data_IF_370902067217
#
_entry.id   IF_370902067217
#
_cell.length_a   1.000
_cell.length_b   1.000
_cell.length_c   1.000
_cell.angle_alpha   90.00
_cell.angle_beta   90.00
_cell.angle_gamma   90.00
#
_symmetry.space_group_name_H-M   'P 1'
#
loop_
_entity.id
_entity.type
_entity.pdbx_description
1 polymer ?
#
# COMPACT_ATOMS: atom_id res chain seq x y z
N UNK A 1 -26.41 12.06 23.33
CA UNK A 1 -25.41 13.47 22.66
C UNK A 1 -24.08 12.44 22.23
N UNK A 2 -23.35 11.53 23.05
CA UNK A 2 -22.39 10.15 22.23
C UNK A 2 -22.82 10.45 20.33
N UNK A 3 -24.02 9.93 20.11
CA UNK A 3 -24.36 10.07 18.88
C UNK A 3 -24.13 10.82 17.87
N UNK A 4 -24.13 12.49 18.72
CA UNK A 4 -24.03 13.62 17.66
C UNK A 4 -22.72 14.09 17.94
N UNK A 5 -21.90 13.70 18.67
CA UNK A 5 -20.60 14.10 18.72
C UNK A 5 -19.69 13.26 17.68
N UNK A 6 -20.19 11.66 17.80
CA UNK A 6 -19.13 10.89 16.57
C UNK A 6 -19.99 11.75 15.16
N UNK A 7 -20.98 11.38 14.93
CA UNK A 7 -21.48 12.27 13.49
C UNK A 7 -20.56 13.06 13.09
N UNK A 8 -20.87 14.49 14.42
CA UNK A 8 -20.01 15.81 14.00
C UNK A 8 -18.45 15.23 13.59
N UNK A 9 -17.48 14.56 14.49
CA UNK A 9 -16.49 13.89 14.32
C UNK A 9 -16.24 13.11 12.66
N UNK A 10 -17.03 12.45 12.40
CA UNK A 10 -17.13 11.66 11.31
C UNK A 10 -17.29 12.56 10.10
N UNK A 11 -18.00 13.68 10.35
CA UNK A 11 -18.45 14.50 9.02
C UNK A 11 -17.04 15.99 8.92
N UNK A 12 -16.80 16.10 9.93
CA UNK A 12 -14.87 16.47 10.18
C UNK A 12 -13.97 15.50 9.46
N UNK A 13 -14.01 14.83 9.33
CA UNK A 13 -12.94 13.94 8.80
C UNK A 13 -13.34 13.90 7.12
N UNK A 14 -14.70 13.66 6.89
CA UNK A 14 -14.69 13.67 5.51
C UNK A 14 -14.64 15.17 4.79
N UNK A 15 -14.81 16.48 5.41
CA UNK A 15 -14.38 17.35 4.68
C UNK A 15 -13.30 17.52 4.18
N UNK A 16 -12.62 16.95 4.67
CA UNK A 16 -10.66 17.20 3.98
C UNK A 16 -10.45 16.28 2.63
N UNK A 17 -9.47 17.34 1.90
CA UNK A 17 -9.23 16.77 0.69
C UNK A 17 -7.98 15.75 0.86
N UNK A 18 -8.37 14.63 0.16
CA UNK A 18 -7.02 13.92 0.45
C UNK A 18 -7.19 12.61 -0.69
N UNK A 19 -5.87 12.51 -1.32
CA UNK A 19 -5.70 11.19 -2.40
C UNK A 19 -6.05 9.44 -1.66
N UNK A 20 -7.28 8.94 -1.98
CA UNK A 20 -7.49 7.73 -1.38
C UNK A 20 -6.71 6.04 -2.69
N UNK A 21 -6.33 6.61 -3.29
CA UNK A 21 -5.55 5.41 -4.09
C UNK A 21 -4.48 4.38 -3.63
N UNK A 22 -4.70 3.40 -3.12
CA UNK A 22 -3.73 2.69 -2.36
C UNK A 22 -3.75 0.78 -3.74
N UNK A 23 -2.37 0.12 -3.56
CA UNK A 23 -2.48 -0.70 -3.69
C UNK A 23 -3.36 -1.94 -2.96
N UNK A 24 -3.15 -2.86 -2.96
CA UNK A 24 -4.29 -4.55 -2.46
C UNK A 24 -3.64 -4.67 -0.84
N UNK A 25 -2.22 -4.32 -0.74
CA UNK A 25 -1.75 -4.09 0.68
C UNK A 25 -1.69 -2.65 0.98
N UNK A 26 -2.82 -1.71 0.74
CA UNK A 26 -3.10 -0.92 1.36
C UNK A 26 -2.12 0.77 1.41
N UNK A 27 -0.55 0.42 0.27
CA UNK A 27 0.27 1.75 0.57
C UNK A 27 -0.16 2.12 -0.58
N UNK A 28 0.50 3.32 -0.81
CA UNK A 28 -0.08 4.17 -2.22
C UNK A 28 0.53 3.11 -3.52
N UNK A 29 0.29 3.25 -4.63
CA UNK A 29 0.77 2.39 -5.38
C UNK A 29 -0.13 1.94 -6.94
N UNK A 30 -0.38 0.91 -7.36
CA UNK A 30 -1.43 0.69 -8.49
C UNK A 30 -2.50 -0.01 -7.93
N UNK A 31 -2.05 -1.53 -8.30
CA UNK A 31 -2.75 -2.70 -8.31
C UNK A 31 -1.88 -3.48 -6.89
N UNK A 32 -1.06 -4.12 -7.53
CA UNK A 32 0.05 -4.60 -6.46
C UNK A 32 1.63 -3.42 -6.36
N UNK A 33 1.76 -3.10 -7.33
CA UNK A 33 3.07 -2.21 -7.38
C UNK A 33 2.81 -1.27 -6.27
N UNK A 34 3.89 -0.43 -5.40
CA UNK A 34 3.75 0.77 -4.84
C UNK A 34 3.92 2.07 -5.57
N UNK A 35 3.59 2.99 -5.40
CA UNK A 35 4.50 4.27 -6.05
C UNK A 35 5.30 5.27 -5.26
N UNK A 36 6.13 5.87 -5.37
CA UNK A 36 6.59 6.66 -4.70
C UNK A 36 5.58 8.16 -4.59
N UNK A 37 4.09 7.63 -4.53
CA UNK A 37 3.40 9.08 -4.31
C UNK A 37 3.04 9.23 -2.49
N UNK A 38 2.90 10.39 -1.89
CA UNK A 38 3.17 11.00 -0.75
C UNK A 38 1.44 11.63 -0.84
N UNK A 39 1.18 11.15 0.06
CA UNK A 39 -0.20 12.19 1.05
C UNK A 39 0.31 13.13 1.76
N UNK A 40 0.11 14.30 1.39
CA UNK A 40 0.60 15.53 2.22
C UNK A 40 -0.14 15.68 3.86
N UNK A 41 -1.39 15.95 3.52
CA UNK A 41 -2.16 15.46 4.52
C UNK A 41 -2.17 14.72 5.86
N UNK A 42 -1.11 14.17 5.62
CA UNK A 42 -1.11 13.08 7.17
C UNK A 42 -2.26 11.81 7.05
N UNK A 43 -2.32 11.52 6.56
CA UNK A 43 -3.54 10.67 6.72
C UNK A 43 -3.61 8.76 7.23
N UNK A 44 -4.81 8.84 7.92
CA UNK A 44 -5.15 7.63 8.53
C UNK A 44 -6.15 6.92 7.07
N UNK A 45 -5.67 5.96 6.86
CA UNK A 45 -6.20 4.76 5.47
C UNK A 45 -6.61 3.74 5.97
N UNK A 46 -8.07 2.73 5.52
CA UNK A 46 -8.19 1.72 5.59
C UNK A 46 -8.61 1.32 4.36
N UNK A 47 -8.06 -0.31 3.82
CA UNK A 47 -8.30 -0.65 2.94
C UNK A 47 -8.64 -2.20 2.58
N UNK A 48 -9.81 -2.51 1.97
CA UNK A 48 -9.94 -3.99 1.77
C UNK A 48 -9.54 -4.34 0.42
N UNK A 49 -9.12 -5.38 0.31
CA UNK A 49 -8.58 -6.07 -1.24
C UNK A 49 -9.07 -7.66 -1.26
N UNK A 50 -9.61 -8.03 -2.12
CA UNK A 50 -9.78 -9.25 -2.77
C UNK A 50 -8.91 -9.83 -4.06
N UNK A 51 -8.49 -10.53 -3.56
CA UNK A 51 -7.30 -11.03 -4.32
C UNK A 51 -7.69 -12.67 -4.45
N UNK A 52 -7.74 -13.52 -6.24
CA UNK A 52 -8.29 -14.22 -6.63
C UNK A 52 -6.74 -15.55 -6.38
N UNK A 53 -7.31 -16.73 -5.97
CA UNK A 53 -6.42 -17.75 -5.50
C UNK A 53 -5.34 -17.96 -6.75
N UNK A 54 -5.72 -17.95 -8.20
CA UNK A 54 -4.56 -18.25 -8.80
C UNK A 54 -3.43 -16.76 -8.82
N UNK A 55 -3.77 -16.21 -8.29
CA UNK A 55 -2.53 -14.88 -8.17
C UNK A 55 -2.36 -14.82 -6.36
N UNK A 56 -2.41 -15.57 -5.38
CA UNK A 56 -2.33 -15.48 -4.54
C UNK A 56 -0.35 -15.42 -3.98
N UNK A 57 -0.36 -14.62 -3.19
CA UNK A 57 1.49 -14.23 -2.81
C UNK A 57 1.42 -14.87 -1.84
N UNK A 58 1.07 -16.26 -1.26
CA UNK A 58 1.52 -17.78 -0.37
C UNK A 58 1.64 -18.23 -0.85
N UNK A 59 3.19 -18.34 -1.68
CA UNK A 59 4.12 -19.55 -2.41
C UNK A 59 3.01 -20.04 -3.43
N UNK A 60 2.85 -22.00 -3.47
CA UNK A 60 2.14 -21.92 -3.77
C UNK A 60 0.82 -22.72 -3.42
N UNK A 61 0.11 -21.96 -2.73
CA UNK A 61 -1.29 -22.19 -2.42
C UNK A 61 -2.46 -21.22 -2.73
N UNK A 62 -3.00 -22.12 -4.05
CA UNK A 62 -4.12 -21.30 -4.68
C UNK A 62 -5.41 -21.20 -4.52
N UNK A 63 -5.18 -20.45 -3.15
CA UNK A 63 -6.09 -19.90 -1.69
C UNK A 63 -6.62 -18.21 -2.37
N UNK A 64 -7.78 -17.93 -2.46
CA UNK A 64 -8.00 -16.79 -2.54
C UNK A 64 -7.90 -15.90 -1.19
N UNK A 65 -7.48 -14.31 -1.43
CA UNK A 65 -6.77 -13.79 -0.13
C UNK A 65 -7.47 -12.59 0.09
N UNK A 66 -8.05 -12.51 1.17
CA UNK A 66 -8.46 -10.99 1.43
C UNK A 66 -7.33 -9.81 2.47
N UNK A 67 -7.28 -8.77 1.62
CA UNK A 67 -6.34 -7.83 2.57
C UNK A 67 -7.25 -7.29 3.56
N UNK A 68 -6.71 -7.18 4.81
CA UNK A 68 -7.41 -5.51 5.55
C UNK A 68 -6.19 -4.84 5.99
N UNK A 69 -6.19 -3.86 5.51
CA UNK A 69 -5.08 -2.76 5.61
C UNK A 69 -5.25 -1.75 7.08
N UNK A 70 -4.20 -1.11 7.36
CA UNK A 70 -4.72 0.41 8.17
C UNK A 70 -3.28 0.81 8.35
N UNK A 71 -3.06 2.05 7.12
CA UNK A 71 -2.31 3.10 6.87
C UNK A 71 -2.52 4.05 7.97
N UNK A 72 -1.34 4.90 8.35
CA UNK A 72 -0.78 5.94 9.13
C UNK A 72 0.42 6.81 8.56
N UNK A 73 0.15 7.69 7.84
CA UNK A 73 1.29 8.93 7.35
C UNK A 73 1.29 9.68 9.08
N UNK A 74 2.99 9.49 9.28
CA UNK A 74 2.71 10.49 10.99
C UNK A 74 3.19 12.00 10.36
N UNK A 75 4.52 11.87 9.33
CA UNK A 75 5.54 12.87 9.38
C UNK A 75 5.03 13.14 7.80
N UNK A 76 5.95 13.95 7.23
CA UNK A 76 6.42 14.36 6.06
C UNK A 76 7.15 13.39 5.32
N UNK A 77 7.46 12.52 5.85
CA UNK A 77 8.98 11.54 5.18
C UNK A 77 8.32 10.33 5.97
N UNK A 78 7.58 9.70 6.52
CA UNK A 78 7.63 8.61 7.59
C UNK A 78 5.89 8.32 7.41
N UNK A 79 5.91 6.81 7.02
CA UNK A 79 4.26 6.09 6.92
C UNK A 79 4.29 4.80 7.68
N UNK A 80 3.73 4.41 8.14
CA UNK A 80 3.52 3.00 8.53
C UNK A 80 2.40 2.10 7.84
N UNK A 81 2.40 0.82 7.75
CA UNK A 81 1.05 0.11 7.29
C UNK A 81 1.08 -1.17 7.80
N UNK A 82 0.37 -1.39 8.66
CA UNK A 82 -0.05 -2.69 9.23
C UNK A 82 -1.32 -3.52 7.66
N UNK A 83 -0.98 -4.95 7.53
CA UNK A 83 -1.40 -5.54 6.76
C UNK A 83 -1.79 -6.80 7.59
N UNK A 84 -3.48 -7.55 7.76
CA UNK A 84 -3.80 -8.72 7.47
C UNK A 84 -4.19 -9.04 6.33
N UNK A 85 -3.87 -10.18 5.76
CA UNK A 85 -4.12 -11.12 4.92
C UNK A 85 -4.76 -12.21 5.47
N UNK A 86 -5.61 -12.65 4.68
CA UNK A 86 -6.74 -13.54 5.40
C UNK A 86 -6.98 -14.69 4.53
N UNK A 87 -6.84 -15.69 4.50
CA UNK A 87 -7.53 -16.84 3.48
C UNK A 87 -8.48 -17.45 4.07
N UNK A 88 -9.55 -16.83 3.08
CA UNK A 88 -11.41 -17.82 3.84
C UNK A 88 -11.31 -19.32 3.46
N UNK A 89 -10.86 -19.80 3.08
CA UNK A 89 -11.50 -21.43 2.59
C UNK A 89 -9.84 -21.78 3.62
N UNK A 90 -8.79 -21.71 4.26
CA UNK A 90 -8.33 -21.85 5.40
C UNK A 90 -8.89 -21.66 6.49
N UNK A 91 -9.49 -20.67 6.83
CA UNK A 91 -10.15 -20.37 8.24
C UNK A 91 -11.40 -21.46 8.71
N UNK A 92 -11.66 -21.48 7.49
CA UNK A 92 -12.62 -23.02 7.85
C UNK A 92 -12.35 -24.01 7.84
N UNK A 93 -11.12 -24.51 7.58
CA UNK A 93 -11.07 -25.91 7.80
C UNK A 93 -9.92 -26.33 8.90
N UNK A 94 -9.02 -24.82 9.08
CA UNK A 94 -8.02 -24.99 10.28
C UNK A 94 -8.34 -23.93 11.58
N UNK A 95 -9.57 -23.41 11.60
CA UNK A 95 -9.33 -22.42 12.75
C UNK A 95 -8.15 -21.72 12.97
N UNK A 96 -8.07 -21.05 11.53
CA UNK A 96 -6.92 -20.33 11.36
C UNK A 96 -7.30 -19.04 12.27
N UNK A 97 -6.58 -18.34 12.93
CA UNK A 97 -6.90 -17.03 13.62
C UNK A 97 -7.06 -15.72 12.35
N UNK A 98 -6.80 -14.43 12.98
CA UNK A 98 -6.93 -13.35 12.13
C UNK A 98 -6.52 -13.41 11.27
N UNK A 99 -5.30 -14.34 10.41
CA UNK A 99 -4.57 -14.06 9.67
C UNK A 99 -2.98 -13.72 9.11
N UNK A 100 -2.78 -13.80 8.62
CA UNK A 100 -0.76 -13.32 8.44
C UNK A 100 -0.85 -11.89 8.35
N UNK A 101 -0.07 -11.64 9.07
CA UNK A 101 0.06 -9.92 9.65
C UNK A 101 1.32 -9.54 9.10
N UNK A 102 1.30 -8.28 8.59
CA UNK A 102 2.70 -7.89 7.68
C UNK A 102 2.64 -6.12 8.62
N UNK A 103 3.91 -5.85 8.87
CA UNK A 103 4.31 -4.32 8.89
C UNK A 103 5.16 -3.95 8.33
N UNK A 104 4.67 -2.91 8.21
CA UNK A 104 5.71 -2.22 6.47
C UNK A 104 5.53 -0.73 7.03
N UNK A 105 7.16 -0.39 6.73
CA UNK A 105 7.68 1.06 7.03
C UNK A 105 7.70 2.11 5.50
N UNK A 106 7.70 3.23 5.68
CA UNK A 106 7.72 3.53 4.14
C UNK A 106 8.34 5.02 4.62
N UNK A 107 9.22 5.17 3.78
CA UNK A 107 10.11 6.67 3.88
C UNK A 107 10.64 7.18 2.80
N UNK A 108 9.95 8.47 2.49
CA UNK A 108 10.75 9.63 1.56
C UNK A 108 11.59 10.02 1.61
N UNK A 109 12.48 9.68 0.68
CA UNK A 109 13.79 9.77 0.20
C UNK A 109 14.03 11.12 -0.39
N UNK A 110 13.40 11.23 -1.48
CA UNK A 110 13.10 12.76 -2.17
C UNK A 110 11.74 13.17 -2.21
N UNK A 111 11.04 14.36 -2.02
CA UNK A 111 9.71 14.83 -2.53
C UNK A 111 10.05 15.11 -4.08
N UNK A 112 8.74 14.84 -5.09
CA UNK A 112 8.89 15.27 -6.55
C UNK A 112 9.20 16.66 -6.76
N UNK A 113 9.87 17.28 -7.50
CA UNK A 113 10.16 18.30 -8.03
C UNK A 113 9.89 18.24 -9.70
N UNK A 114 10.07 20.03 -10.49
CA UNK A 114 9.83 19.71 -11.85
C UNK A 114 10.43 18.82 -12.53
N UNK A 115 11.65 18.41 -12.42
CA UNK A 115 12.45 17.58 -12.89
C UNK A 115 13.29 16.46 -12.47
N UNK A 116 12.78 16.21 -10.80
CA UNK A 116 13.42 15.23 -10.29
C UNK A 116 11.87 14.41 -9.61
N UNK A 117 12.01 13.24 -9.55
CA UNK A 117 10.81 12.68 -9.58
C UNK A 117 10.74 12.14 -8.03
N UNK A 118 9.75 11.61 -7.23
CA UNK A 118 9.82 11.39 -5.61
C UNK A 118 10.38 9.84 -5.81
N UNK A 119 11.43 9.69 -4.82
CA UNK A 119 11.99 8.54 -4.50
C UNK A 119 11.43 8.34 -3.30
N UNK A 120 10.83 6.97 -3.25
CA UNK A 120 10.74 6.07 -1.65
C UNK A 120 11.05 4.92 -1.57
N UNK A 121 11.76 4.68 -0.19
CA UNK A 121 12.52 3.47 0.21
C UNK A 121 10.97 2.54 0.72
N UNK A 122 10.27 1.62 0.89
CA UNK A 122 9.80 0.74 1.58
C UNK A 122 10.63 -0.56 2.11
N UNK A 123 10.47 -0.93 3.62
CA UNK A 123 10.90 -1.82 4.39
C UNK A 123 10.38 -2.52 5.66
N UNK A 124 10.13 -3.57 5.28
CA UNK A 124 9.81 -4.31 6.28
C UNK A 124 10.39 -4.85 7.25
N UNK A 125 10.30 -4.53 8.29
CA UNK A 125 10.83 -4.85 9.95
C UNK A 125 11.29 -6.07 9.84
N UNK A 126 12.54 -6.51 10.08
CA UNK A 126 13.35 -7.77 10.44
C UNK A 126 12.54 -8.78 11.35
N UNK A 127 12.78 -10.37 11.32
CA UNK A 127 12.26 -10.90 12.16
C UNK A 127 11.07 -11.91 12.36
N UNK A 128 10.45 -11.69 11.11
CA UNK A 128 9.71 -12.32 10.76
C UNK A 128 10.14 -14.10 10.28
N UNK A 129 9.14 -15.14 11.08
CA UNK A 129 9.72 -16.55 11.08
C UNK A 129 9.12 -16.70 9.22
N UNK A 130 8.57 -16.14 8.65
CA UNK A 130 7.57 -16.41 7.35
C UNK A 130 7.48 -15.36 6.70
N UNK A 131 8.10 -14.80 5.91
CA UNK A 131 7.88 -13.44 5.37
C UNK A 131 7.57 -13.28 3.97
N UNK A 132 6.15 -13.97 3.60
CA UNK A 132 5.77 -14.10 2.52
C UNK A 132 5.19 -12.82 1.57
N UNK A 133 5.06 -11.71 3.23
CA UNK A 133 4.70 -11.12 2.42
C UNK A 133 5.68 -9.19 2.44
N UNK A 134 6.88 -9.56 2.50
CA UNK A 134 7.87 -8.97 3.03
C UNK A 134 8.47 -8.29 2.11
N UNK A 135 8.09 -7.09 1.97
CA UNK A 135 8.36 -6.00 0.81
C UNK A 135 9.07 -5.24 0.98
N UNK A 136 10.77 -5.11 1.03
CA UNK A 136 11.53 -4.06 0.53
C UNK A 136 11.59 -4.07 -0.57
N UNK A 137 11.96 -2.38 -0.95
CA UNK A 137 11.73 -1.61 -2.58
C UNK A 137 12.50 -0.82 -2.79
N UNK A 138 12.76 0.22 -3.03
CA UNK A 138 13.07 1.63 -3.92
C UNK A 138 12.20 1.47 -4.93
N UNK A 139 11.52 2.51 -4.76
CA UNK A 139 10.74 2.91 -6.04
C UNK A 139 10.62 4.58 -6.18
N UNK A 140 10.37 5.15 -7.83
CA UNK A 140 10.72 6.95 -8.30
C UNK A 140 9.08 6.54 -8.95
N UNK A 141 8.83 8.01 -8.50
CA UNK A 141 7.36 8.29 -9.20
C UNK A 141 7.52 9.49 -10.02
N UNK A 142 6.84 9.92 -10.91
CA UNK A 142 6.49 11.22 -11.76
C UNK A 142 5.19 11.22 -12.21
N UNK A 143 4.77 12.71 -11.97
CA UNK A 143 3.71 13.13 -12.49
C UNK A 143 3.84 13.87 -13.63
N UNK A 144 3.18 13.85 -14.78
CA UNK A 144 2.77 14.82 -15.55
C UNK A 144 1.12 15.11 -15.52
N UNK A 145 1.09 16.35 -15.73
CA UNK A 145 0.01 16.93 -16.05
C UNK A 145 -0.15 17.33 -18.24
N UNK A 146 -0.57 16.57 -18.37
CA UNK A 146 -0.88 16.93 -19.77
C UNK A 146 -2.11 17.35 -20.31
N UNK A 147 -2.74 17.92 -21.41
CA UNK A 147 -4.14 18.50 -21.89
C UNK A 147 -5.35 17.61 -21.99
N UNK A 148 -4.88 16.24 -21.52
CA UNK A 148 -5.59 15.59 -21.75
C UNK A 148 -6.13 14.73 -20.28
N UNK A 149 -5.43 14.74 -19.23
CA UNK A 149 -5.05 14.15 -18.12
C UNK A 149 -4.08 14.21 -17.10
N UNK A 150 -4.20 13.88 -16.36
CA UNK A 150 -3.02 13.66 -15.44
C UNK A 150 -2.45 11.87 -15.69
N UNK A 151 -0.79 11.87 -16.32
CA UNK A 151 -0.34 10.41 -16.43
C UNK A 151 0.65 10.72 -15.11
N UNK A 152 0.43 9.61 -14.52
CA UNK A 152 1.41 9.00 -12.68
C UNK A 152 2.62 7.83 -13.96
N UNK A 153 3.73 8.42 -14.06
CA UNK A 153 4.60 6.43 -14.24
C UNK A 153 5.80 6.59 -12.86
N UNK A 154 5.61 4.98 -12.56
CA UNK A 154 6.48 4.58 -11.44
C UNK A 154 7.51 3.50 -11.90
N UNK A 155 8.69 3.52 -11.40
CA UNK A 155 9.00 2.12 -11.24
C UNK A 155 10.11 1.54 -10.41
N UNK A 156 10.24 0.94 -10.28
CA UNK A 156 11.03 0.36 -9.19
C UNK A 156 11.64 -1.03 -8.83
N UNK A 157 12.35 -1.64 -7.91
CA UNK A 157 12.56 -2.60 -7.20
C UNK A 157 12.90 -3.42 -6.11
N UNK A 158 12.06 -4.19 -6.07
CA UNK A 158 11.76 -4.94 -4.81
C UNK A 158 13.42 -6.06 -4.41
N UNK A 159 13.34 -5.92 -3.47
CA UNK A 159 14.72 -6.73 -2.92
C UNK A 159 14.24 -8.17 -3.19
N UNK A 160 15.44 -9.26 -3.85
CA UNK A 160 15.35 -10.84 -3.57
C UNK A 160 15.77 -11.06 -2.53
N UNK A 161 15.97 -10.67 -1.74
CA UNK A 161 16.55 -10.72 -0.13
C UNK A 161 15.59 -10.27 0.85
N UNK A 162 15.25 -11.24 2.34
CA UNK A 162 14.98 -11.23 3.62
C UNK A 162 15.41 -11.38 4.74
N UNK A 163 15.13 -10.63 5.83
CA UNK A 163 15.76 -10.74 6.80
C UNK A 163 14.82 -11.02 7.64
N UNK A 164 15.41 -13.11 7.86
CA UNK A 164 14.57 -14.04 9.18
C UNK A 164 15.27 -13.98 10.12
N UNK A 165 14.42 -14.18 10.89
CA UNK A 165 14.89 -14.58 12.40
C UNK A 165 15.66 -15.96 12.22
N UNK A 166 16.62 -16.33 12.79
CA UNK A 166 17.52 -17.59 13.02
C UNK A 166 16.49 -18.38 13.48
N UNK A 167 16.31 -19.59 13.04
CA UNK A 167 15.61 -20.91 13.48
C UNK A 167 16.60 -21.31 14.98
N UNK A 168 16.13 -20.78 16.50
CA UNK A 168 16.54 -21.34 17.52
C UNK A 168 17.44 -20.58 18.10
N UNK A 169 17.68 -19.13 17.85
CA UNK A 169 17.87 -18.52 18.50
C UNK A 169 17.26 -17.51 19.47
N UNK A 170 17.35 -17.55 20.97
CA UNK A 170 16.97 -16.94 21.89
C UNK A 170 17.17 -15.30 21.71
N UNK A 171 18.11 -14.79 21.35
CA UNK A 171 18.34 -13.18 20.94
C UNK A 171 16.80 -13.03 19.79
N UNK A 172 16.23 -11.59 19.89
CA UNK A 172 15.52 -11.15 19.04
C UNK A 172 16.43 -10.24 18.00
N UNK A 173 17.13 -10.14 18.31
CA UNK A 173 18.27 -9.39 17.53
C UNK A 173 19.54 -10.44 16.45
N UNK A 174 19.17 -12.36 16.46
CA UNK A 174 20.00 -12.53 15.69
C UNK A 174 19.05 -13.02 14.38
N UNK A 175 19.45 -12.13 13.44
CA UNK A 175 19.21 -12.29 12.06
C UNK A 175 20.04 -13.51 11.08
N UNK A 176 19.81 -13.88 9.88
CA UNK A 176 20.17 -14.39 8.68
C UNK A 176 19.24 -13.69 7.40
N UNK A 177 20.15 -13.52 6.71
CA UNK A 177 19.74 -12.63 5.17
C UNK A 177 19.21 -14.13 4.38
N UNK A 178 18.25 -14.54 3.76
CA UNK A 178 17.72 -15.86 3.03
C UNK A 178 17.44 -15.01 1.50
N UNK A 179 17.34 -15.61 0.60
CA UNK A 179 17.29 -15.02 -0.64
C UNK A 179 15.51 -15.88 -0.71
N UNK A 180 14.46 -15.38 -0.87
CA UNK A 180 12.77 -15.17 -0.92
C UNK A 180 12.71 -16.70 -1.84
N UNK A 181 13.28 -16.63 -2.99
CA UNK A 181 13.12 -17.86 -3.86
C UNK A 181 13.35 -18.93 -3.04
N UNK A 182 14.47 -18.74 -2.21
CA UNK A 182 15.34 -20.23 -1.35
C UNK A 182 14.46 -20.34 -0.19
N UNK A 183 13.84 -19.59 0.32
CA UNK A 183 12.45 -20.03 1.56
C UNK A 183 11.83 -21.08 0.98
N UNK A 184 11.46 -21.62 1.71
CA UNK A 184 10.65 -22.86 2.43
C UNK A 184 9.07 -22.66 1.69
N UNK A 185 8.90 -20.79 1.35
CA UNK A 185 7.87 -20.21 0.79
C UNK A 185 7.77 -19.84 -0.40
N UNK A 186 8.57 -19.92 -1.20
CA UNK A 186 8.42 -19.48 -2.38
C UNK A 186 7.93 -18.09 -2.54
N UNK A 187 8.18 -17.43 -1.58
CA UNK A 187 7.62 -16.10 -1.11
C UNK A 187 8.07 -15.25 -2.76
N UNK A 188 7.67 -15.08 -4.14
CA UNK A 188 8.28 -14.45 -5.25
C UNK A 188 7.39 -13.02 -5.52
N UNK A 189 6.83 -12.50 -4.34
CA UNK A 189 6.02 -11.06 -4.37
C UNK A 189 7.26 -9.91 -4.20
N UNK A 190 6.88 -8.96 -5.47
CA UNK A 190 7.45 -7.74 -6.14
C UNK A 190 9.22 -8.32 -5.85
N UNK A 191 9.82 -9.20 -6.26
CA UNK A 191 10.80 -9.65 -6.23
C UNK A 191 11.31 -8.90 -7.66
N UNK A 192 12.72 -8.39 -7.75
CA UNK A 192 12.61 -7.67 -9.03
C UNK A 192 12.18 -6.38 -9.05
N UNK A 193 12.46 -5.97 -10.91
CA UNK A 193 11.94 -4.87 -11.25
C UNK A 193 10.34 -4.87 -11.58
N UNK A 194 9.73 -3.60 -10.78
CA UNK A 194 8.45 -3.25 -10.88
C UNK A 194 8.03 -2.16 -12.06
N UNK A 195 7.22 -1.76 -12.61
CA UNK A 195 6.72 -0.73 -13.21
C UNK A 195 5.24 -0.58 -13.37
N UNK A 196 4.67 0.86 -13.15
CA UNK A 196 3.59 0.91 -13.14
C UNK A 196 2.92 2.23 -13.87
N UNK A 197 1.68 2.27 -14.53
CA UNK A 197 0.89 3.55 -15.18
C UNK A 197 -0.56 3.91 -14.36
N UNK A 198 -0.40 5.43 -14.20
CA UNK A 198 -1.58 5.61 -13.73
C UNK A 198 -2.20 6.93 -14.94
N UNK A 199 -3.55 6.82 -15.43
CA UNK A 199 -3.92 7.74 -16.36
C UNK A 199 -5.11 7.85 -15.84
N UNK A 200 -5.35 9.51 -15.91
CA UNK A 200 -6.16 10.25 -14.46
C UNK A 200 -6.72 11.61 -15.88
N UNK A 201 -8.19 10.87 -16.85
CA UNK A 201 -8.35 12.08 -17.38
C UNK A 201 -9.75 13.01 -16.86
N UNK A 202 -9.98 12.12 -15.98
CA UNK A 202 -11.11 12.86 -15.56
C UNK A 202 -10.94 12.99 -13.55
N UNK A 203 -11.01 14.02 -12.93
CA UNK A 203 -10.65 14.15 -10.87
C UNK A 203 -11.72 12.78 -10.13
N UNK A 204 -12.43 12.59 -10.83
CA UNK A 204 -12.91 11.31 -10.26
C UNK A 204 -12.96 9.65 -10.58
N UNK A 205 -11.85 9.54 -11.26
CA UNK A 205 -11.79 8.49 -11.86
C UNK A 205 -10.44 7.92 -12.98
N UNK A 206 -9.50 7.22 -13.23
CA UNK A 206 -8.80 6.91 -13.98
C UNK A 206 -8.51 5.35 -14.49
N UNK A 207 -7.32 5.03 -14.71
CA UNK A 207 -6.79 3.69 -15.61
C UNK A 207 -5.72 3.19 -15.05
N UNK A 208 -5.19 2.21 -14.83
CA UNK A 208 -4.23 1.87 -14.10
C UNK A 208 -3.67 0.45 -14.80
N UNK A 209 -2.24 0.51 -15.21
CA UNK A 209 -1.55 -0.62 -16.30
C UNK A 209 -0.19 -1.11 -15.23
N UNK A 210 -0.16 -2.01 -14.60
CA UNK A 210 1.33 -2.34 -13.98
C UNK A 210 1.88 -3.61 -14.48
N UNK A 211 3.12 -3.45 -14.46
CA UNK A 211 4.09 -5.33 -14.38
C UNK A 211 4.73 -5.49 -12.82
N UNK A 212 4.14 -6.42 -12.23
CA UNK A 212 4.46 -6.55 -10.77
C UNK A 212 5.68 -7.46 -10.45
N UNK A 213 6.80 -7.48 -11.40
CA UNK A 213 7.95 -8.19 -11.32
C UNK A 213 7.59 -9.55 -11.82
N UNK A 214 6.32 -10.04 -12.06
CA UNK A 214 5.79 -11.60 -12.32
C UNK A 214 4.39 -11.31 -13.54
N UNK A 215 3.67 -10.45 -13.52
CA UNK A 215 2.47 -10.63 -14.58
C UNK A 215 2.45 -9.29 -15.13
N UNK A 216 1.38 -9.06 -16.27
CA UNK A 216 0.89 -7.85 -15.99
C UNK A 216 -0.13 -7.67 -16.04
N UNK A 217 -0.73 -6.31 -15.21
CA UNK A 217 -2.12 -6.33 -14.65
C UNK A 217 -2.92 -4.91 -15.35
N UNK A 218 -3.91 -5.39 -15.04
CA UNK A 218 -4.78 -3.86 -15.76
C UNK A 218 -5.91 -4.00 -14.60
N UNK A 219 -6.70 -2.44 -14.59
CA UNK A 219 -7.31 -1.93 -13.65
C UNK A 219 -8.20 -0.35 -14.13
N UNK A 220 -9.34 -0.32 -13.22
CA UNK A 220 -9.67 0.94 -13.26
C UNK A 220 -10.11 1.24 -11.72
N UNK A 221 -10.34 2.55 -11.74
CA UNK A 221 -10.49 3.22 -10.17
C UNK A 221 -11.47 4.26 -10.35
N UNK A 222 -12.71 4.18 -9.48
CA UNK A 222 -13.16 5.34 -9.49
C UNK A 222 -13.20 6.22 -7.82
N UNK A 223 -13.14 7.39 -7.69
CA UNK A 223 -12.81 8.29 -6.31
C UNK A 223 -14.49 8.58 -6.39
N UNK A 224 -15.59 8.67 -6.34
CA UNK A 224 -16.93 9.77 -6.17
C UNK A 224 -16.65 10.44 -4.90
N UNK A 225 -15.72 10.56 -3.87
CA UNK A 225 -15.42 11.37 -2.87
C UNK A 225 -13.88 10.96 -2.69
N UNK A 226 -13.15 12.74 -2.79
CA UNK A 226 -11.97 12.38 -2.44
C UNK A 226 -11.07 11.56 -0.89
N UNK A 227 -12.20 11.12 -0.11
CA UNK A 227 -11.56 10.16 0.44
C UNK A 227 -12.39 8.67 0.59
N UNK A 228 -12.83 8.28 -0.68
CA UNK A 228 -13.23 7.10 -0.60
C UNK A 228 -12.82 6.89 -2.46
N UNK A 229 -11.93 5.37 -2.81
CA UNK A 229 -11.21 4.70 -3.74
C UNK A 229 -12.08 3.14 -4.14
N UNK A 230 -12.95 3.31 -5.30
CA UNK A 230 -12.91 1.87 -5.34
C UNK A 230 -12.54 1.72 -6.45
N UNK A 231 -11.85 0.40 -6.86
CA UNK A 231 -10.60 -0.52 -7.87
C UNK A 231 -11.46 -1.74 -8.21
N UNK A 232 -11.86 -1.43 -9.54
CA UNK A 232 -11.54 -2.94 -10.21
C UNK A 232 -10.68 -3.28 -11.20
N UNK A 233 -9.77 -4.60 -11.13
CA UNK A 233 -8.91 -4.71 -11.92
C UNK A 233 -8.38 -6.45 -11.95
N UNK A 234 -7.86 -6.47 -13.09
CA UNK A 234 -7.73 -8.33 -13.25
C UNK A 234 -6.23 -8.37 -13.77
N UNK A 235 -5.76 -9.74 -13.28
CA UNK A 235 -4.56 -9.87 -13.60
C UNK A 235 -4.54 -10.92 -14.62
N UNK A 236 -3.69 -10.38 -15.25
CA UNK A 236 -3.79 -10.66 -16.78
C UNK A 236 -4.71 -11.28 -18.22
N UNK A 237 -5.69 -10.38 -17.28
CA UNK A 237 -6.94 -10.54 -18.33
C UNK A 237 -7.56 -11.63 -17.98
N UNK A 238 -6.95 -12.25 -16.70
CA UNK A 238 -7.93 -13.83 -16.39
C UNK A 238 -8.61 -14.00 -15.76
N UNK A 239 -8.34 -13.32 -14.59
CA UNK A 239 -9.30 -13.27 -13.12
C UNK A 239 -9.44 -12.04 -12.36
N UNK A 240 -10.56 -11.66 -12.40
CA UNK A 240 -11.41 -10.21 -11.47
C UNK A 240 -10.69 -10.07 -10.15
N UNK A 241 -10.81 -9.18 -9.64
CA UNK A 241 -9.84 -8.94 -8.11
C UNK A 241 -10.80 -6.88 -8.07
N UNK A 242 -10.46 -6.49 -6.76
CA UNK A 242 -11.18 -5.41 -6.58
C UNK A 242 -10.86 -5.18 -5.17
N UNK A 243 -10.50 -3.59 -4.95
CA UNK A 243 -10.46 -2.94 -4.03
C UNK A 243 -11.02 -1.86 -3.38
N UNK A 244 -11.08 -1.56 -1.93
CA UNK A 244 -11.92 -0.39 -1.50
C UNK A 244 -10.84 0.32 -0.53
N UNK A 245 -10.60 1.77 -0.99
CA UNK A 245 -9.92 2.15 0.30
C UNK A 245 -11.01 3.51 0.88
N UNK A 246 -10.66 3.55 2.18
CA UNK A 246 -10.88 5.18 2.61
C UNK A 246 -9.97 6.02 3.32
N UNK A 247 -9.99 7.13 3.13
CA UNK A 247 -8.45 7.38 3.93
C UNK A 247 -9.15 9.11 4.79
N UNK A 248 -8.49 9.42 6.03
CA UNK A 248 -9.26 10.39 6.48
C UNK A 248 -8.05 11.61 7.04
N UNK A 249 -7.86 12.55 7.39
CA UNK A 249 -7.12 13.45 7.35
C UNK A 249 -6.74 13.69 9.07
N UNK A 250 -5.57 13.48 9.17
CA UNK A 250 -4.97 13.44 10.72
C UNK A 250 -4.55 15.09 11.39
N UNK A 251 -4.67 16.45 9.87
CA UNK A 251 -4.54 17.48 10.02
C UNK A 251 -5.93 18.07 11.02
N UNK A 252 -6.82 17.88 11.71
CA UNK A 252 -8.06 17.99 12.39
C UNK A 252 -7.59 18.65 13.84
N UNK A 253 -6.26 19.72 14.01
CA UNK A 253 -5.91 21.06 14.54
C UNK A 253 -6.91 21.68 14.64
N UNK A 254 -7.78 22.20 15.59
CA UNK A 254 -8.32 23.75 15.69
C UNK A 254 -7.08 24.93 15.10
N UNK A 255 -7.57 25.61 14.23
CA UNK A 255 -6.93 27.18 13.75
C UNK A 255 -5.87 27.61 14.94
N UNK A 256 -6.51 27.53 16.50
CA UNK A 256 -5.78 27.89 17.53
C UNK A 256 -4.63 27.10 17.87
N UNK A 257 -4.00 26.17 17.27
CA UNK A 257 -2.64 25.79 17.32
C UNK A 257 -2.06 25.98 16.00
N UNK A 258 -2.17 26.21 14.99
CA UNK A 258 -1.36 26.50 13.91
C UNK A 258 -0.86 27.75 14.63
N UNK A 259 -1.24 28.68 15.08
CA UNK A 259 -0.38 30.14 15.51
C UNK A 259 1.13 29.73 15.25
N UNK A 260 1.47 28.62 15.98
CA UNK A 260 2.52 28.53 16.66
C UNK A 260 3.17 27.54 15.20
N UNK A 261 2.86 26.99 14.58
CA UNK A 261 3.75 26.71 13.01
C UNK A 261 3.80 27.52 12.33
N UNK A 262 3.76 28.74 12.01
CA UNK A 262 4.12 29.56 11.56
C UNK A 262 5.80 30.34 11.70
N UNK A 263 6.63 29.86 12.61
CA UNK A 263 7.22 31.13 13.87
C UNK A 263 8.60 30.15 13.02
N UNK A 264 9.19 29.58 12.13
CA UNK A 264 10.31 28.46 11.38
C UNK A 264 9.92 28.70 10.18
N UNK A 265 10.42 29.48 9.41
CA UNK A 265 10.69 29.50 8.00
C UNK A 265 12.38 30.42 8.04
#
# INVERSE_FOLDING_TARGET
MLSRILLILILSLLATKIHSQVNIMGKPGYINTPSAEWMEQKPVGFSFAHLPGAYSMFGNELTTVNFYNARAAFTSFFEVNLSVAHRPARAEINRLGVGDRQLDFRFRILKEKKYTPSIVLGWTPPGSAAPYLAHDYLVLTKNFETSIGKLQISSGYGSPYVFIKKPNSESFLDFEVQRKSDSRLKANYLTGFFAGLKYQPVTWGGLLAEYDSNTINAGAYIQPWEWLNLQGHTYEGREFAFSAAVNFSLDFLPKTLRSYEKVRD
#
